data_IF_965201168101
#
_entry.id   IF_965201168101
#
_cell.length_a   1.000
_cell.length_b   1.000
_cell.length_c   1.000
_cell.angle_alpha   90.00
_cell.angle_beta   90.00
_cell.angle_gamma   90.00
#
_symmetry.space_group_name_H-M   'P 1'
#
loop_
_entity.id
_entity.type
_entity.pdbx_description
1 polymer ?
#
# COMPACT_ATOMS: atom_id res chain seq x y z
N UNK A 1 30.29 32.68 -42.68
CA UNK A 1 31.04 32.64 -41.16
C UNK A 1 29.06 32.15 -40.82
N UNK A 2 28.97 30.63 -40.62
CA UNK A 2 27.50 30.49 -39.99
C UNK A 2 27.40 30.14 -38.87
N UNK A 3 26.45 31.09 -37.89
CA UNK A 3 26.20 30.80 -36.40
C UNK A 3 25.76 29.77 -36.53
N UNK A 4 26.54 28.90 -35.55
CA UNK A 4 25.46 27.34 -34.73
C UNK A 4 24.52 28.25 -33.23
N UNK A 5 23.69 27.92 -33.39
CA UNK A 5 22.91 28.01 -32.03
C UNK A 5 23.52 26.96 -30.88
N UNK A 6 23.14 26.95 -29.14
CA UNK A 6 23.86 26.88 -28.62
C UNK A 6 22.79 25.54 -28.17
N UNK A 7 23.50 23.93 -27.70
CA UNK A 7 22.87 23.16 -27.57
C UNK A 7 22.00 23.35 -26.15
N UNK A 8 20.84 22.96 -26.20
CA UNK A 8 19.82 22.96 -25.33
C UNK A 8 19.96 21.49 -24.46
N UNK A 9 20.87 21.34 -23.41
CA UNK A 9 20.69 20.33 -22.63
C UNK A 9 19.27 19.56 -21.85
N UNK A 10 18.76 18.82 -22.56
CA UNK A 10 17.48 18.54 -21.98
C UNK A 10 17.73 17.75 -20.04
N UNK A 11 17.45 18.36 -19.61
CA UNK A 11 17.13 17.66 -18.60
C UNK A 11 16.54 16.69 -18.06
N UNK A 12 16.56 15.85 -18.20
CA UNK A 12 15.70 14.46 -18.15
C UNK A 12 16.03 13.98 -16.48
N UNK A 13 14.81 13.96 -16.05
CA UNK A 13 15.21 13.51 -14.54
C UNK A 13 14.93 12.11 -14.74
N UNK A 14 16.25 11.71 -14.35
CA UNK A 14 16.74 10.37 -13.88
C UNK A 14 16.32 10.03 -12.76
N UNK A 15 14.97 9.61 -12.72
CA UNK A 15 14.46 8.26 -11.86
C UNK A 15 15.40 7.49 -11.78
N UNK A 16 16.28 7.13 -10.37
CA UNK A 16 17.08 6.20 -10.17
C UNK A 16 16.49 4.83 -10.25
N UNK A 17 15.53 4.16 -11.31
CA UNK A 17 15.05 2.63 -11.55
C UNK A 17 16.57 1.71 -11.12
N UNK A 18 17.10 1.69 -10.59
CA UNK A 18 18.44 0.99 -9.76
C UNK A 18 17.98 1.33 -8.49
N UNK A 19 17.36 2.70 -7.62
CA UNK A 19 16.93 2.64 -6.54
C UNK A 19 16.09 1.96 -6.25
N UNK A 20 14.72 2.10 -6.70
CA UNK A 20 13.52 1.58 -7.19
C UNK A 20 13.85 0.07 -6.91
N UNK A 21 14.66 -0.73 -7.97
CA UNK A 21 14.73 -2.22 -8.18
C UNK A 21 15.12 -2.86 -6.81
N UNK A 22 16.38 -1.87 -6.00
CA UNK A 22 17.28 -1.97 -5.04
C UNK A 22 16.18 -1.84 -3.66
N UNK A 23 15.15 -1.27 -3.81
CA UNK A 23 14.10 -1.20 -2.44
C UNK A 23 13.39 -2.70 -3.15
N UNK A 24 12.76 -3.14 -3.96
CA UNK A 24 11.79 -4.11 -4.30
C UNK A 24 12.93 -5.06 -4.05
N UNK A 25 13.89 -5.41 -4.36
CA UNK A 25 14.66 -6.40 -4.16
C UNK A 25 14.84 -7.10 -2.99
N UNK A 26 15.11 -5.66 -1.85
CA UNK A 26 15.19 -5.68 -1.20
C UNK A 26 13.97 -6.43 -0.24
N UNK A 27 12.55 -5.78 -0.30
CA UNK A 27 12.03 -7.03 -0.08
C UNK A 27 11.94 -8.50 -0.38
N UNK A 28 12.28 -8.54 -1.24
CA UNK A 28 11.87 -10.03 -2.09
C UNK A 28 13.17 -11.59 -1.45
N UNK A 29 13.92 -10.95 -0.75
CA UNK A 29 15.47 -11.66 -0.73
C UNK A 29 15.40 -12.70 0.47
N UNK A 30 15.00 -12.30 1.84
CA UNK A 30 14.69 -13.20 2.88
C UNK A 30 13.31 -13.54 3.77
N UNK A 31 13.01 -15.22 3.32
CA UNK A 31 12.30 -15.79 4.51
C UNK A 31 10.75 -15.83 4.39
N UNK A 32 10.51 -17.27 3.55
CA UNK A 32 9.17 -17.71 3.52
C UNK A 32 8.08 -17.06 4.43
N UNK A 33 7.43 -16.03 3.82
CA UNK A 33 6.53 -15.60 3.98
C UNK A 33 5.37 -15.49 2.41
N UNK A 34 4.57 -16.51 2.19
CA UNK A 34 4.16 -16.28 1.41
C UNK A 34 3.03 -14.77 1.54
N UNK A 35 2.62 -13.92 2.50
CA UNK A 35 1.90 -12.94 2.47
C UNK A 35 2.71 -11.96 2.23
N UNK A 36 3.93 -11.76 2.25
CA UNK A 36 4.84 -10.49 1.67
C UNK A 36 5.19 -10.64 0.34
N UNK A 37 5.27 -11.57 -0.33
CA UNK A 37 5.48 -12.12 -1.78
C UNK A 37 4.06 -11.50 -2.17
N UNK A 38 3.13 -12.33 -1.73
CA UNK A 38 1.64 -12.09 -1.93
C UNK A 38 1.16 -10.63 -2.31
N UNK A 39 1.59 -9.89 -0.54
CA UNK A 39 1.20 -8.27 -0.94
C UNK A 39 2.32 -7.53 -1.52
N UNK A 40 3.21 -7.98 -2.53
CA UNK A 40 4.13 -7.15 -3.15
C UNK A 40 3.69 -7.24 -4.65
N UNK A 41 2.73 -8.56 -4.94
CA UNK A 41 3.01 -8.76 -6.17
C UNK A 41 1.06 -8.20 -6.35
N UNK A 42 0.39 -8.05 -5.22
CA UNK A 42 -1.04 -7.46 -5.38
C UNK A 42 -0.56 -6.13 -5.37
N UNK A 43 0.59 -5.54 -4.74
CA UNK A 43 0.52 -3.73 -5.07
C UNK A 43 0.86 -3.64 -6.07
N UNK A 44 2.13 -4.20 -7.19
CA UNK A 44 2.32 -3.44 -8.20
C UNK A 44 1.73 -3.51 -9.09
N UNK A 45 0.60 -4.89 -9.04
CA UNK A 45 -0.80 -5.01 -9.92
C UNK A 45 -1.73 -4.16 -9.80
N UNK A 46 -1.96 -3.46 -8.56
CA UNK A 46 -2.68 -2.29 -8.18
C UNK A 46 -2.29 -1.27 -8.74
N UNK A 47 -0.87 -0.62 -9.05
CA UNK A 47 -0.51 -0.03 -9.73
C UNK A 47 -1.02 0.27 -11.21
N UNK A 48 -0.37 -0.85 -11.29
CA UNK A 48 -0.79 -1.12 -13.00
C UNK A 48 -1.96 -0.85 -13.20
N UNK A 49 -2.92 -1.38 -12.36
CA UNK A 49 -4.74 -0.66 -13.03
C UNK A 49 -4.64 0.41 -12.78
N UNK A 50 -4.13 0.89 -11.68
CA UNK A 50 -4.40 2.41 -11.46
C UNK A 50 -4.01 3.08 -12.66
N UNK A 51 -2.71 3.37 -13.21
CA UNK A 51 -1.97 3.85 -14.52
C UNK A 51 -3.22 3.66 -16.02
N UNK A 52 -3.53 2.21 -16.04
CA UNK A 52 -4.10 1.75 -17.24
C UNK A 52 -5.69 2.48 -16.86
N UNK A 53 -6.37 2.50 -15.62
CA UNK A 53 -7.41 3.26 -15.30
C UNK A 53 -7.18 4.64 -15.41
N UNK A 54 -6.66 5.26 -15.22
CA UNK A 54 -6.53 6.76 -15.18
C UNK A 54 -6.54 7.51 -16.40
N UNK A 55 -5.34 6.63 -17.25
CA UNK A 55 -5.39 7.26 -18.92
C UNK A 55 -6.52 6.18 -19.48
N UNK A 56 -7.28 5.14 -19.73
CA UNK A 56 -7.61 5.13 -20.71
C UNK A 56 -9.21 5.06 -20.46
N UNK A 57 -9.84 4.82 -19.00
CA UNK A 57 -10.98 5.07 -18.63
C UNK A 57 -11.73 6.18 -17.49
N UNK A 58 -10.82 7.16 -17.10
CA UNK A 58 -11.35 8.07 -16.28
C UNK A 58 -10.25 9.89 -16.89
N UNK A 59 -9.83 8.78 -17.33
CA UNK A 59 -8.95 10.82 -18.83
C UNK A 59 -9.92 11.16 -18.59
N UNK A 60 -11.01 11.22 -19.84
CA UNK A 60 -12.11 11.57 -20.15
C UNK A 60 -13.71 11.85 -19.78
N UNK A 61 -12.95 11.57 -17.92
CA UNK A 61 -14.45 11.32 -17.09
C UNK A 61 -15.59 12.61 -17.65
N UNK A 62 -14.89 13.66 -16.97
CA UNK A 62 -15.44 15.02 -17.07
C UNK A 62 -15.94 15.65 -18.71
N UNK A 63 -14.95 14.81 -19.26
CA UNK A 63 -15.19 15.69 -21.10
C UNK A 63 -16.64 14.82 -21.21
N UNK A 64 -16.79 13.54 -21.43
CA UNK A 64 -17.60 12.56 -21.69
C UNK A 64 -19.49 12.87 -20.65
N UNK A 65 -18.78 13.71 -19.69
CA UNK A 65 -20.23 13.53 -18.42
C UNK A 65 -21.33 14.90 -18.93
N UNK A 66 -22.43 14.55 -19.83
CA UNK A 66 -23.43 15.09 -20.60
C UNK A 66 -24.56 15.00 -19.95
N UNK A 67 -25.36 16.05 -19.85
CA UNK A 67 -26.63 16.77 -19.44
C UNK A 67 -27.65 17.32 -20.32
N UNK A 68 -28.47 16.54 -20.12
CA UNK A 68 -29.68 16.79 -20.90
C UNK A 68 -30.09 18.13 -21.04
N UNK A 69 -29.99 19.29 -21.02
CA UNK A 69 -29.76 20.71 -21.17
C UNK A 69 -29.10 21.54 -22.07
N UNK A 70 -29.02 22.98 -22.48
CA UNK A 70 -28.68 23.51 -22.99
C UNK A 70 -27.98 25.17 -21.99
N UNK A 71 -27.95 24.30 -21.10
CA UNK A 71 -27.88 25.38 -19.82
C UNK A 71 -26.09 25.97 -19.37
N UNK A 72 -25.28 26.95 -19.83
CA UNK A 72 -24.19 26.46 -19.52
C UNK A 72 -23.84 26.78 -18.03
N UNK A 73 -23.07 26.00 -17.19
CA UNK A 73 -22.08 25.67 -16.33
C UNK A 73 -23.25 24.28 -15.60
N UNK A 74 -24.27 23.96 -16.43
CA UNK A 74 -24.48 22.77 -15.52
C UNK A 74 -24.02 21.35 -15.02
N UNK A 75 -23.49 21.12 -16.39
CA UNK A 75 -22.61 19.98 -16.87
C UNK A 75 -21.26 19.69 -15.45
N UNK A 76 -21.11 20.80 -15.55
CA UNK A 76 -19.36 20.70 -14.30
C UNK A 76 -19.78 20.91 -13.12
N UNK A 77 -21.19 21.87 -12.46
CA UNK A 77 -21.74 21.41 -11.06
C UNK A 77 -21.96 20.15 -11.13
N UNK A 78 -23.01 19.88 -11.89
CA UNK A 78 -23.66 18.05 -11.55
C UNK A 78 -22.39 17.37 -11.52
N UNK A 79 -21.48 17.58 -12.50
CA UNK A 79 -20.21 16.49 -11.55
C UNK A 79 -19.46 16.34 -11.00
N UNK A 80 -18.96 18.08 -10.61
CA UNK A 80 -19.20 17.84 -9.10
C UNK A 80 -19.66 18.12 -7.89
N UNK A 81 -20.75 17.66 -7.91
CA UNK A 81 -21.81 17.04 -7.15
C UNK A 81 -21.92 15.80 -6.76
N UNK A 82 -22.00 15.07 -8.17
CA UNK A 82 -21.61 13.56 -7.88
C UNK A 82 -20.89 12.94 -7.81
N UNK A 83 -19.46 13.47 -7.91
CA UNK A 83 -18.40 12.89 -8.32
C UNK A 83 -17.43 14.02 -7.43
N UNK A 84 -17.49 14.25 -6.37
CA UNK A 84 -16.44 15.09 -5.09
C UNK A 84 -15.13 14.88 -5.55
N UNK A 85 -15.07 13.45 -5.41
CA UNK A 85 -13.62 13.12 -5.35
C UNK A 85 -13.68 11.63 -6.70
N UNK A 86 -12.74 12.35 -7.69
CA UNK A 86 -12.93 10.72 -8.33
C UNK A 86 -12.03 9.61 -7.75
N UNK A 87 -12.92 8.59 -8.66
CA UNK A 87 -12.56 7.20 -7.95
C UNK A 87 -10.71 7.02 -7.60
N UNK A 88 -10.22 6.86 -8.87
CA UNK A 88 -8.62 7.48 -9.00
C UNK A 88 -8.24 7.85 -8.56
N UNK A 89 -8.61 9.20 -7.88
CA UNK A 89 -7.64 9.78 -6.74
C UNK A 89 -7.84 9.07 -5.22
N UNK A 90 -9.42 8.85 -4.84
CA UNK A 90 -9.58 7.76 -4.05
C UNK A 90 -8.41 6.65 -3.73
N UNK A 91 -8.10 6.17 -4.86
CA UNK A 91 -6.93 4.95 -5.09
C UNK A 91 -6.06 5.22 -4.42
N UNK A 92 -5.51 6.40 -5.94
CA UNK A 92 -4.11 6.72 -5.49
C UNK A 92 -3.79 7.25 -4.28
N UNK A 93 -4.70 7.72 -3.09
CA UNK A 93 -4.62 8.35 -2.01
C UNK A 93 -4.25 7.43 -1.12
N UNK A 94 -5.54 6.17 -1.00
CA UNK A 94 -5.44 4.48 -0.42
C UNK A 94 -3.39 4.19 -0.51
N UNK A 95 -3.12 4.13 -1.96
CA UNK A 95 -2.12 3.21 -2.26
C UNK A 95 -1.08 3.88 -1.81
N UNK A 96 -0.79 5.45 -1.81
CA UNK A 96 0.13 6.04 -1.07
C UNK A 96 -0.11 5.78 0.65
N UNK A 97 -1.23 6.23 1.10
CA UNK A 97 -1.25 5.92 2.94
C UNK A 97 -0.74 4.51 2.82
N UNK A 98 -1.05 3.46 2.39
CA UNK A 98 -0.88 2.26 2.30
C UNK A 98 0.59 1.24 1.85
N UNK A 99 0.89 2.53 1.30
CA UNK A 99 2.68 2.13 1.02
C UNK A 99 3.57 2.90 2.21
N UNK A 100 2.98 3.94 3.03
CA UNK A 100 3.99 4.75 3.96
C UNK A 100 4.31 3.46 4.80
N UNK A 101 3.63 2.99 5.40
CA UNK A 101 4.16 2.03 6.43
C UNK A 101 4.93 1.12 6.06
N UNK A 102 4.87 0.64 5.02
CA UNK A 102 5.61 -0.05 4.48
C UNK A 102 7.32 0.30 4.45
N UNK A 103 7.18 1.26 3.53
CA UNK A 103 8.35 2.10 3.42
C UNK A 103 9.04 2.61 4.68
N UNK A 104 8.54 3.08 5.89
CA UNK A 104 8.79 3.44 7.05
C UNK A 104 9.65 2.18 7.56
N UNK A 105 8.71 0.94 7.68
CA UNK A 105 9.68 -0.23 7.95
C UNK A 105 11.38 -0.63 7.14
N UNK A 106 10.82 -0.69 5.68
CA UNK A 106 11.74 -0.82 5.29
C UNK A 106 13.27 0.58 5.17
N UNK A 107 12.61 1.44 5.37
CA UNK A 107 13.91 2.52 5.38
C UNK A 107 14.46 2.61 7.04
N UNK A 108 13.19 2.07 8.14
CA UNK A 108 14.05 1.71 9.41
C UNK A 108 14.93 0.56 9.22
N UNK A 109 14.72 0.10 8.51
CA UNK A 109 15.73 -1.79 8.53
C UNK A 109 16.84 -1.49 8.10
N UNK A 110 16.52 -0.77 6.71
CA UNK A 110 17.77 0.21 6.28
C UNK A 110 18.69 0.73 6.79
N UNK A 111 18.23 1.76 7.54
CA UNK A 111 19.35 2.83 8.62
C UNK A 111 19.88 1.82 9.64
N UNK A 112 19.23 0.90 10.35
CA UNK A 112 19.83 -0.21 11.11
C UNK A 112 20.83 -0.80 10.75
N UNK A 113 20.39 -1.26 9.78
CA UNK A 113 21.17 -1.73 9.24
C UNK A 113 23.14 -1.08 8.73
N UNK A 114 22.33 -0.38 8.22
CA UNK A 114 23.89 0.88 7.67
C UNK A 114 24.69 1.18 9.25
N UNK A 115 24.12 1.65 10.45
CA UNK A 115 24.95 1.86 11.74
C UNK A 115 25.91 0.64 11.96
N UNK A 116 24.45 -0.45 12.41
CA UNK A 116 25.50 -1.80 12.44
C UNK A 116 26.99 -2.18 11.48
N UNK A 117 26.48 -1.81 10.33
CA UNK A 117 27.57 -1.67 9.59
C UNK A 117 28.81 -0.78 9.74
N UNK A 118 28.43 0.52 10.34
CA UNK A 118 29.56 1.50 10.78
C UNK A 118 30.47 1.15 12.30
N UNK A 119 29.42 0.72 12.91
CA UNK A 119 29.78 0.22 14.49
C UNK A 119 30.57 -1.12 13.91
N UNK A 120 30.59 -2.27 13.37
CA UNK A 120 31.43 -3.23 12.89
C UNK A 120 33.13 -2.92 12.27
N UNK A 121 32.60 -1.63 11.32
CA UNK A 121 34.05 -1.10 10.42
C UNK A 121 34.87 -0.75 11.52
N UNK A 122 34.02 0.28 13.12
CA UNK A 122 35.01 0.76 14.01
C UNK A 122 35.28 -0.07 15.12
N UNK A 123 35.03 -1.37 15.35
CA UNK A 123 35.29 -2.28 16.01
C UNK A 123 36.53 -3.48 15.53
N UNK A 124 37.30 -2.93 14.36
CA UNK A 124 38.61 -3.56 13.90
C UNK A 124 38.25 -4.55 12.88
N UNK A 125 36.65 -5.15 12.94
CA UNK A 125 36.42 -6.24 11.81
C UNK A 125 36.18 -5.69 10.06
N UNK A 126 37.75 -5.52 9.47
CA UNK A 126 37.07 -5.31 8.36
C UNK A 126 37.27 -6.26 7.41
N UNK A 127 37.12 -7.19 7.97
CA UNK A 127 37.20 -8.61 6.76
C UNK A 127 35.52 -8.62 5.94
N UNK A 128 36.26 -8.74 4.40
CA UNK A 128 35.05 -8.78 3.67
C UNK A 128 33.90 -9.88 3.78
N UNK A 129 34.43 -10.82 3.99
CA UNK A 129 33.71 -12.01 4.89
C UNK A 129 32.46 -11.80 5.72
N UNK A 130 33.06 -11.22 6.76
CA UNK A 130 32.21 -10.53 8.20
C UNK A 130 31.25 -9.81 7.70
N UNK A 131 31.33 -8.79 6.71
CA UNK A 131 30.64 -8.00 6.29
C UNK A 131 29.42 -8.41 5.22
N UNK A 132 29.86 -9.93 4.28
CA UNK A 132 29.14 -10.35 3.42
C UNK A 132 28.40 -11.66 4.49
N UNK A 133 28.78 -11.87 5.23
CA UNK A 133 27.97 -12.89 6.65
C UNK A 133 26.58 -11.71 6.96
N UNK A 134 26.92 -10.57 7.40
CA UNK A 134 25.84 -9.68 8.38
C UNK A 134 24.73 -9.67 6.74
N UNK A 135 25.34 -9.48 5.91
CA UNK A 135 24.59 -9.12 4.72
C UNK A 135 23.88 -10.49 4.62
N UNK A 136 23.81 -11.43 4.70
CA UNK A 136 22.90 -12.70 4.24
C UNK A 136 22.58 -13.16 5.47
N UNK A 137 22.79 -12.63 6.64
CA UNK A 137 22.42 -12.82 8.07
C UNK A 137 20.65 -12.34 8.27
N UNK A 138 19.58 -13.24 8.59
CA UNK A 138 17.89 -13.24 8.59
C UNK A 138 18.27 -11.98 9.88
N UNK A 139 17.96 -10.95 9.97
CA UNK A 139 17.50 -10.19 10.75
C UNK A 139 16.69 -10.80 11.62
N UNK A 140 16.73 -11.73 12.74
CA UNK A 140 15.86 -11.96 13.08
C UNK A 140 14.76 -10.93 14.07
N UNK A 141 13.34 -10.33 13.73
CA UNK A 141 12.58 -9.92 14.26
C UNK A 141 11.96 -10.14 15.42
N UNK A 142 13.02 -9.22 16.43
CA UNK A 142 13.32 -9.55 17.60
C UNK A 142 13.78 -7.95 18.15
N UNK A 143 12.90 -7.77 19.29
CA UNK A 143 12.84 -6.55 20.02
C UNK A 143 12.40 -5.53 19.29
N UNK A 144 12.43 -4.18 19.20
CA UNK A 144 12.33 -3.01 18.60
C UNK A 144 11.72 -3.13 17.19
N UNK A 145 12.30 -3.86 16.31
CA UNK A 145 12.06 -4.51 15.12
C UNK A 145 10.51 -4.91 15.03
N UNK A 146 10.13 -5.77 16.29
CA UNK A 146 8.95 -6.65 15.93
C UNK A 146 7.76 -5.61 15.73
N UNK A 147 8.33 -4.63 16.82
CA UNK A 147 6.86 -3.61 17.67
C UNK A 147 6.86 -2.62 16.02
N UNK A 148 8.04 -2.29 15.63
CA UNK A 148 7.56 -1.30 14.14
C UNK A 148 6.65 -2.01 13.46
N UNK A 149 7.19 -3.19 13.01
CA UNK A 149 6.63 -4.32 11.88
C UNK A 149 5.09 -4.25 12.21
N UNK A 150 4.57 -4.34 13.82
CA UNK A 150 3.34 -4.81 14.04
C UNK A 150 2.31 -3.73 13.45
N UNK A 151 3.13 -2.42 14.51
CA UNK A 151 2.73 -1.18 14.13
C UNK A 151 1.89 -0.82 12.75
N UNK A 152 3.37 -1.43 11.25
CA UNK A 152 2.89 -1.01 10.05
C UNK A 152 2.11 -1.97 9.86
N UNK A 153 1.81 -2.94 9.80
CA UNK A 153 0.59 -4.15 10.02
C UNK A 153 -0.97 -3.50 10.09
N UNK A 154 -0.46 -3.15 11.32
CA UNK A 154 -1.89 -2.39 11.86
C UNK A 154 -2.21 -1.06 10.84
N UNK A 155 -1.16 -0.63 11.21
CA UNK A 155 -1.84 0.99 10.17
C UNK A 155 -2.11 0.80 8.35
N UNK A 156 -1.74 -0.49 8.08
CA UNK A 156 -1.92 -1.01 6.79
C UNK A 156 -3.34 -1.53 6.58
N UNK A 157 -3.82 -2.19 7.71
CA UNK A 157 -4.94 -2.69 7.89
C UNK A 157 -5.67 -1.63 8.06
N UNK A 158 -5.69 -0.37 9.21
CA UNK A 158 -6.37 0.40 9.28
C UNK A 158 -7.01 1.44 7.98
N UNK A 159 -5.40 2.19 7.47
CA UNK A 159 -6.00 2.51 5.99
C UNK A 159 -6.57 1.73 4.91
N UNK A 160 -6.28 0.42 4.65
CA UNK A 160 -7.38 -0.21 4.11
C UNK A 160 -8.58 0.01 4.15
N UNK A 161 -9.13 -0.93 5.32
CA UNK A 161 -10.57 -0.40 5.83
C UNK A 161 -10.88 1.01 5.73
N UNK A 162 -9.95 1.85 6.18
CA UNK A 162 -10.94 3.36 6.09
C UNK A 162 -11.15 3.59 4.74
N UNK A 163 -10.13 3.72 3.89
CA UNK A 163 -10.36 3.80 2.70
C UNK A 163 -11.70 2.91 1.51
N UNK A 164 -11.93 1.57 2.53
CA UNK A 164 -12.87 0.62 1.51
C UNK A 164 -14.21 1.25 1.94
N UNK A 165 -13.99 2.02 3.40
CA UNK A 165 -15.40 2.31 3.97
C UNK A 165 -16.03 3.67 3.48
N UNK A 166 -14.67 4.42 3.12
CA UNK A 166 -15.16 5.80 2.56
C UNK A 166 -15.55 5.78 1.03
N UNK A 167 -14.93 4.68 0.57
CA UNK A 167 -15.26 4.35 -0.78
C UNK A 167 -16.86 3.90 -0.46
N UNK A 168 -17.24 3.05 0.49
CA UNK A 168 -18.39 2.67 0.27
C UNK A 168 -19.55 3.77 0.89
N UNK A 169 -19.18 4.43 1.34
CA UNK A 169 -19.83 5.97 1.44
C UNK A 169 -20.11 7.00 0.87
N UNK A 170 -18.97 6.89 -0.03
CA UNK A 170 -19.64 7.88 -0.99
C UNK A 170 -20.23 7.36 -1.99
N UNK A 171 -19.70 6.32 -2.70
CA UNK A 171 -20.24 5.51 -3.72
C UNK A 171 -20.90 4.28 -3.35
N UNK A 172 -22.16 4.62 -2.97
CA UNK A 172 -23.29 3.23 -2.39
C UNK A 172 -23.57 2.43 -3.62
N UNK A 173 -23.29 1.50 -3.27
CA UNK A 173 -24.07 0.10 -4.46
C UNK A 173 -22.91 -0.57 -5.58
N UNK A 174 -21.63 -0.01 -5.28
CA UNK A 174 -20.49 -0.83 -5.91
C UNK A 174 -20.29 -0.95 -7.11
N UNK A 175 -21.41 -0.20 -7.91
CA UNK A 175 -21.88 -0.13 -9.02
C UNK A 175 -22.25 1.52 -9.55
N UNK A 176 -20.92 1.48 -10.67
CA UNK A 176 -21.58 3.06 -11.29
C UNK A 176 -22.95 3.39 -11.81
N UNK A 177 -23.53 4.34 -11.40
CA UNK A 177 -24.87 4.55 -11.99
C UNK A 177 -24.79 4.95 -13.25
N UNK A 178 -25.77 4.65 -14.35
CA UNK A 178 -26.00 5.41 -15.99
C UNK A 178 -25.80 6.54 -16.49
N UNK A 179 -26.92 7.02 -15.09
CA UNK A 179 -27.75 7.83 -15.06
C UNK A 179 -27.90 8.81 -13.73
N UNK A 180 -27.60 10.08 -13.66
CA UNK A 180 -28.50 10.58 -12.40
C UNK A 180 -29.35 11.78 -12.84
N UNK A 181 -29.85 12.12 -11.89
CA UNK A 181 -30.89 13.11 -11.68
C UNK A 181 -30.18 14.44 -11.00
N UNK A 182 -29.85 15.47 -11.73
CA UNK A 182 -29.07 16.73 -11.22
C UNK A 182 -30.28 17.89 -10.64
N UNK A 183 -30.34 18.54 -9.72
CA UNK A 183 -31.12 20.25 -9.53
C UNK A 183 -29.71 20.77 -9.13
N UNK A 184 -29.10 20.69 -9.32
CA UNK A 184 -27.66 21.84 -8.74
C UNK A 184 -28.22 22.79 -9.75
N UNK A 185 -27.69 24.14 -8.89
CA UNK A 185 -27.63 25.35 -9.48
C UNK A 185 -26.46 25.52 -10.65
N UNK A 186 -26.24 25.76 -12.19
CA UNK A 186 -27.44 26.92 -11.96
C UNK A 186 -28.11 26.49 -13.39
N UNK A 187 -28.44 24.57 -12.77
CA UNK A 187 -29.36 24.12 -13.56
C UNK A 187 -31.21 24.32 -13.71
N UNK A 188 -31.92 24.52 -14.85
CA UNK A 188 -33.05 25.41 -14.85
C UNK A 188 -34.18 24.08 -14.28
N UNK A 189 -34.16 22.98 -13.86
CA UNK A 189 -34.94 22.05 -13.46
C UNK A 189 -34.07 20.74 -13.20
N UNK A 190 -34.60 19.54 -12.66
CA UNK A 190 -34.03 18.28 -12.75
C UNK A 190 -33.94 17.98 -13.69
N UNK A 191 -32.41 17.99 -14.42
CA UNK A 191 -32.06 17.36 -15.58
C UNK A 191 -31.62 15.85 -15.77
N UNK A 192 -31.32 15.31 -16.76
CA UNK A 192 -30.75 13.86 -16.66
C UNK A 192 -29.17 13.78 -17.34
N UNK A 193 -28.61 13.82 -16.59
CA UNK A 193 -27.04 13.56 -16.64
C UNK A 193 -26.49 11.81 -17.06
N UNK A 194 -25.63 11.83 -18.09
CA UNK A 194 -25.17 10.37 -18.53
C UNK A 194 -23.93 10.20 -17.97
N UNK A 195 -23.55 9.38 -16.98
CA UNK A 195 -22.17 8.98 -16.90
C UNK A 195 -21.21 8.06 -18.13
N UNK A 196 -20.08 8.58 -18.50
CA UNK A 196 -19.02 7.83 -19.16
C UNK A 196 -18.57 6.47 -19.03
N UNK A 197 -18.84 5.37 -19.44
CA UNK A 197 -18.05 4.45 -19.42
C UNK A 197 -18.57 3.92 -18.08
N UNK A 198 -19.91 3.50 -17.49
CA UNK A 198 -20.33 3.04 -16.39
C UNK A 198 -19.88 1.47 -16.09
N UNK A 199 -20.39 0.94 -17.22
CA UNK A 199 -19.64 -0.62 -16.67
C UNK A 199 -18.06 -1.06 -16.55
N UNK A 200 -17.11 -0.19 -17.60
CA UNK A 200 -15.85 -0.34 -17.55
C UNK A 200 -15.68 0.06 -15.78
N UNK A 201 -15.72 0.87 -15.73
CA UNK A 201 -15.48 2.30 -14.40
C UNK A 201 -15.94 0.84 -13.19
N UNK A 202 -17.24 0.29 -13.19
CA UNK A 202 -17.71 -0.34 -12.07
C UNK A 202 -17.18 -2.08 -12.47
N UNK A 203 -16.10 -2.30 -13.45
CA UNK A 203 -15.23 -3.53 -13.15
C UNK A 203 -14.20 -2.96 -12.69
N UNK A 204 -13.52 -1.73 -12.77
CA UNK A 204 -13.00 -1.87 -12.42
C UNK A 204 -12.85 -1.71 -10.76
N UNK A 205 -13.28 -0.89 -10.80
CA UNK A 205 -13.78 -0.72 -8.90
C UNK A 205 -13.99 -1.98 -8.38
N UNK A 206 -15.16 -3.36 -8.83
CA UNK A 206 -14.86 -4.14 -8.31
C UNK A 206 -13.93 -4.92 -8.00
N UNK A 207 -13.03 -4.75 -9.12
CA UNK A 207 -11.99 -5.19 -8.90
C UNK A 207 -10.54 -4.77 -8.06
N UNK A 208 -10.73 -3.39 -8.43
CA UNK A 208 -9.60 -3.03 -6.77
C UNK A 208 -10.36 -3.45 -5.68
N UNK A 209 -11.68 -3.49 -5.07
CA UNK A 209 -11.80 -3.52 -3.51
C UNK A 209 -11.91 -4.79 -3.55
N UNK A 210 -11.80 -5.82 -4.67
CA UNK A 210 -11.81 -7.33 -4.47
C UNK A 210 -10.01 -7.33 -3.85
N UNK A 211 -9.18 -6.79 -4.93
CA UNK A 211 -7.99 -6.78 -4.31
C UNK A 211 -7.62 -6.28 -2.89
N UNK A 212 -8.08 -5.16 -2.80
CA UNK A 212 -8.20 -4.16 -1.35
C UNK A 212 -9.06 -5.60 -0.22
N UNK A 213 -10.00 -6.24 -0.38
CA UNK A 213 -10.35 -7.07 0.50
C UNK A 213 -9.30 -8.57 0.72
N UNK A 214 -8.64 -8.98 0.10
CA UNK A 214 -7.16 -9.68 0.13
C UNK A 214 -6.20 -9.16 0.38
N UNK A 215 -5.90 -8.03 0.18
CA UNK A 215 -4.66 -7.54 1.36
C UNK A 215 -5.45 -7.04 2.16
N UNK A 216 -6.45 -7.03 2.81
CA UNK A 216 -6.81 -6.66 4.53
C UNK A 216 -6.62 -7.81 5.23
N UNK A 217 -7.44 -9.10 4.89
CA UNK A 217 -7.29 -10.26 4.89
C UNK A 217 -5.52 -10.95 5.02
N UNK A 218 -4.86 -10.92 4.18
CA UNK A 218 -3.16 -10.95 3.86
C UNK A 218 -2.78 -10.37 5.39
N UNK A 219 -2.98 -9.22 5.39
CA UNK A 219 -2.28 -8.43 6.44
C UNK A 219 -2.39 -8.73 8.25
N UNK A 220 -4.14 -9.05 8.06
CA UNK A 220 -4.57 -9.73 9.19
C UNK A 220 -3.81 -11.02 9.70
N UNK A 221 -4.06 -11.81 8.72
CA UNK A 221 -3.30 -13.51 8.51
C UNK A 221 -1.70 -13.28 8.73
N UNK A 222 -1.03 -12.30 8.62
CA UNK A 222 0.30 -12.18 8.88
C UNK A 222 0.01 -11.62 10.07
N UNK A 223 -0.65 -10.61 11.10
CA UNK A 223 -0.57 -10.58 12.24
C UNK A 223 -1.33 -11.44 13.40
N UNK A 224 -1.58 -12.29 13.19
CA UNK A 224 -2.32 -13.84 13.90
C UNK A 224 -1.03 -14.93 13.36
N UNK A 225 -0.57 -14.87 12.29
CA UNK A 225 0.41 -15.37 12.37
C UNK A 225 1.96 -14.96 13.33
N UNK A 226 1.80 -13.58 13.45
CA UNK A 226 3.16 -13.41 14.42
C UNK A 226 2.71 -13.34 15.28
N UNK A 227 1.70 -12.88 16.01
CA UNK A 227 1.17 -12.84 17.41
C UNK A 227 1.10 -14.59 17.98
N UNK A 228 0.49 -14.95 17.16
CA UNK A 228 0.20 -16.70 17.46
C UNK A 228 1.88 -17.37 17.56
N UNK A 229 2.90 -17.16 16.59
CA UNK A 229 4.08 -17.22 17.00
C UNK A 229 4.92 -16.64 18.64
N UNK A 230 5.09 -15.38 18.93
CA UNK A 230 5.02 -15.06 19.91
C UNK A 230 5.14 -15.32 20.90
N UNK A 231 3.19 -15.80 21.19
CA UNK A 231 2.42 -16.54 22.52
C UNK A 231 3.03 -17.77 22.42
N UNK A 232 3.39 -18.57 21.58
CA UNK A 232 4.28 -19.75 21.60
C UNK A 232 5.61 -19.66 22.42
N UNK A 233 6.27 -18.87 21.97
CA UNK A 233 7.57 -18.93 22.06
C UNK A 233 7.65 -18.26 23.71
N UNK A 234 6.40 -17.17 24.13
CA UNK A 234 6.86 -17.18 25.71
C UNK A 234 6.01 -18.49 26.52
N UNK A 235 5.08 -19.38 26.21
CA UNK A 235 4.62 -20.40 26.66
C UNK A 235 5.78 -21.66 26.61
N UNK A 236 6.44 -21.92 25.44
CA UNK A 236 7.62 -22.70 25.70
C UNK A 236 9.20 -21.89 26.68
N UNK A 237 9.24 -20.97 26.74
CA UNK A 237 10.06 -20.04 27.86
C UNK A 237 9.87 -20.55 29.14
N UNK A 238 8.13 -20.42 29.03
CA UNK A 238 7.55 -20.59 30.43
C UNK A 238 7.78 -22.09 31.17
N UNK A 239 7.66 -22.90 29.93
CA UNK A 239 7.94 -24.37 30.52
C UNK A 239 9.65 -24.73 30.98
N UNK A 240 9.98 -24.22 30.33
CA UNK A 240 12.07 -23.93 30.58
C UNK A 240 12.26 -23.16 31.90
N UNK A 241 11.55 -22.30 32.14
CA UNK A 241 11.59 -21.45 33.68
C UNK A 241 12.09 -22.40 34.88
N UNK A 242 13.24 -22.51 35.54
CA UNK A 242 13.68 -23.50 36.91
C UNK A 242 12.05 -23.07 37.83
N UNK A 243 11.25 -22.52 37.75
CA UNK A 243 9.93 -22.55 38.49
C UNK A 243 9.00 -23.51 38.21
N UNK A 244 9.04 -24.16 36.63
CA UNK A 244 8.58 -25.13 35.85
C UNK A 244 9.16 -26.31 36.38
N UNK A 245 9.98 -26.93 36.29
CA UNK A 245 10.67 -27.77 36.97
C UNK A 245 10.68 -28.16 38.34
N UNK A 246 10.90 -27.13 39.08
CA UNK A 246 10.86 -26.74 40.51
C UNK A 246 9.16 -27.41 41.05
N UNK A 247 8.25 -26.95 40.54
CA UNK A 247 6.63 -27.31 41.01
C UNK A 247 6.67 -28.76 40.33
N UNK A 248 7.46 -29.10 38.96
CA UNK A 248 6.86 -30.67 38.68
C UNK A 248 7.89 -32.02 39.22
N UNK A 249 8.70 -31.25 40.09
CA UNK A 249 10.00 -32.25 41.23
C UNK A 249 8.98 -32.42 42.81
N UNK A 250 8.56 -31.25 42.71
CA UNK A 250 7.48 -31.00 43.77
C UNK A 250 6.24 -31.94 44.12
N UNK A 251 6.02 -32.21 42.78
CA UNK A 251 4.54 -32.85 42.63
C UNK A 251 5.00 -34.78 42.30
N UNK A 252 6.24 -34.62 42.16
CA UNK A 252 6.53 -36.68 41.76
C UNK A 252 7.22 -36.49 43.36
N UNK A 253 7.16 -36.02 44.24
CA UNK A 253 8.28 -35.83 45.67
C UNK A 253 6.84 -36.23 46.44
N UNK A 254 5.86 -36.60 46.52
CA UNK A 254 4.46 -36.58 47.18
C UNK A 254 3.82 -37.64 46.75
#
# INVERSE_FOLDING_TARGET
MPLTPPAESDLEPKMNWASFYAVISGVNRHSTGIGRIWLSVLFIFRIMVLVVAAESVWGDEKAHFICNTQQPGCNSVCYDHFFPISHIRLWALQLIMVSTPALLVTMHIAHRRHIDKKLYRQAGRTSPKDIEQIKNQKMKITGALWWTYMISLLFRVLFESAFMYLFYMIYPGYKMFRLVKCDSYPCPNIVDCFVSRPTEKTVFTIFMLAVSGICILLNIAEIVFLVARATSRHLNNSKDSPVGAWISQKLFSL
#
